data_IF_621196566974
#
_entry.id   IF_621196566974
#
_cell.length_a   1.000
_cell.length_b   1.000
_cell.length_c   1.000
_cell.angle_alpha   90.00
_cell.angle_beta   90.00
_cell.angle_gamma   90.00
#
_symmetry.space_group_name_H-M   'P 1'
#
loop_
_entity.id
_entity.type
_entity.pdbx_description
1 polymer ?
#
# COMPACT_ATOMS: atom_id res chain seq x y z
N UNK A 1 -4.81 0.87 -10.00
CA UNK A 1 -4.41 1.65 -8.67
C UNK A 1 -5.28 1.39 -7.05
N UNK A 2 -4.46 1.31 -6.76
CA UNK A 2 -5.27 0.82 -5.23
C UNK A 2 -5.60 2.14 -4.05
N UNK A 3 -6.87 1.87 -4.06
CA UNK A 3 -6.88 3.55 -3.30
C UNK A 3 -8.04 3.42 -2.28
N UNK A 4 -8.13 1.57 -2.21
CA UNK A 4 -9.11 1.51 -1.14
C UNK A 4 -8.96 0.58 -0.22
N UNK A 5 -8.64 0.61 1.12
CA UNK A 5 -8.59 -1.52 1.27
C UNK A 5 -8.52 -1.49 2.95
N UNK A 6 -8.90 -2.50 3.26
CA UNK A 6 -9.22 -3.17 4.81
C UNK A 6 -8.22 -3.44 5.46
N UNK A 7 -8.29 -3.26 6.99
CA UNK A 7 -7.34 -4.09 7.77
C UNK A 7 -8.37 -4.17 8.73
N UNK A 8 -8.63 -5.59 9.21
CA UNK A 8 -9.69 -6.03 10.00
C UNK A 8 -9.06 -6.89 11.26
N UNK A 9 -7.34 -7.53 10.97
CA UNK A 9 -7.28 -8.25 11.66
C UNK A 9 -6.98 -8.01 13.06
N UNK A 10 -6.41 -8.14 14.30
CA UNK A 10 -6.51 -8.49 15.70
C UNK A 10 -4.73 -7.90 16.34
N UNK A 11 -4.35 -7.57 17.05
CA UNK A 11 -3.20 -7.64 17.64
C UNK A 11 -2.91 -8.94 17.97
N UNK A 12 -3.75 -9.90 18.36
CA UNK A 12 -3.43 -11.70 18.16
C UNK A 12 -2.54 -11.62 16.59
N UNK A 13 -3.02 -11.16 15.59
CA UNK A 13 -3.23 -11.91 14.66
C UNK A 13 -2.05 -11.55 13.90
N UNK A 14 -1.41 -10.09 14.50
CA UNK A 14 -0.15 -9.34 14.05
C UNK A 14 1.17 -9.65 15.15
N UNK A 15 0.60 -10.14 16.28
CA UNK A 15 1.49 -10.77 17.08
C UNK A 15 1.94 -12.24 16.80
N UNK A 16 1.20 -13.24 15.81
CA UNK A 16 1.49 -14.35 15.95
C UNK A 16 2.27 -14.09 14.40
N UNK A 17 2.66 -13.18 13.78
CA UNK A 17 3.42 -13.18 12.68
C UNK A 17 4.59 -12.38 13.54
N UNK A 18 5.20 -11.91 13.98
CA UNK A 18 5.93 -11.66 14.80
C UNK A 18 6.17 -10.22 15.22
N UNK A 19 5.07 -9.83 14.89
CA UNK A 19 5.24 -7.72 14.99
C UNK A 19 4.51 -7.29 16.81
N UNK A 20 4.73 -6.03 16.83
CA UNK A 20 4.50 -5.68 18.14
C UNK A 20 3.55 -4.52 17.63
N UNK A 21 2.93 -4.12 18.41
CA UNK A 21 2.21 -2.72 18.68
C UNK A 21 0.96 -2.94 18.60
N UNK A 22 -0.11 -2.19 18.58
CA UNK A 22 -1.57 -1.84 18.41
C UNK A 22 -1.80 -1.40 16.72
N UNK A 23 -2.59 -2.27 16.52
CA UNK A 23 -3.09 -2.21 14.67
C UNK A 23 -4.63 -1.60 15.04
N UNK A 24 -4.58 -0.46 13.97
CA UNK A 24 -6.11 0.11 13.67
C UNK A 24 -6.49 -0.22 12.81
N UNK A 25 -7.74 -0.64 13.06
CA UNK A 25 -8.61 -1.16 11.86
C UNK A 25 -9.64 -1.05 11.32
N UNK A 26 -9.59 -1.02 10.11
CA UNK A 26 -10.54 0.13 9.33
C UNK A 26 -11.02 -0.42 7.80
N UNK A 27 -11.96 0.60 6.93
CA UNK A 27 -11.44 0.74 5.62
C UNK A 27 -11.06 1.74 5.33
N UNK A 28 -10.07 1.86 4.22
CA UNK A 28 -9.07 2.74 4.28
C UNK A 28 -9.44 3.46 2.60
N UNK A 29 -9.97 4.47 2.91
CA UNK A 29 -9.88 5.18 1.27
C UNK A 29 -8.74 6.72 1.45
N UNK A 30 -7.48 6.40 0.75
CA UNK A 30 -6.45 6.98 0.53
C UNK A 30 -6.94 8.67 0.17
N UNK A 31 -8.09 9.05 -0.79
CA UNK A 31 -8.43 10.33 -1.22
C UNK A 31 -8.50 11.10 0.12
N UNK A 32 -8.37 10.11 1.50
CA UNK A 32 -8.44 11.32 2.86
C UNK A 32 -7.39 11.32 3.69
N UNK A 33 -6.59 10.59 3.09
CA UNK A 33 -4.70 10.31 3.90
C UNK A 33 -5.02 10.50 4.96
N UNK A 34 -5.54 8.86 5.36
CA UNK A 34 -5.61 8.14 6.86
C UNK A 34 -4.44 8.22 7.50
N UNK A 35 -4.35 7.98 8.65
CA UNK A 35 -2.64 6.92 9.33
C UNK A 35 -3.04 5.67 8.88
N UNK A 36 -2.12 4.99 8.47
CA UNK A 36 -2.26 3.38 8.00
C UNK A 36 -1.24 2.40 8.88
N UNK A 37 -1.28 1.36 9.24
CA UNK A 37 -0.35 0.57 9.82
C UNK A 37 0.44 0.11 9.25
N UNK A 38 1.72 0.12 9.05
CA UNK A 38 3.39 -0.43 8.42
C UNK A 38 4.39 -0.79 9.72
N UNK A 39 5.28 -1.37 8.66
CA UNK A 39 6.66 -1.27 9.77
C UNK A 39 7.44 -0.68 8.83
N UNK A 40 8.50 -0.18 8.85
CA UNK A 40 9.98 0.01 8.20
C UNK A 40 10.56 -0.64 8.05
N UNK A 41 11.57 -0.64 7.28
CA UNK A 41 13.39 -0.81 7.26
C UNK A 41 14.10 -1.13 8.55
N UNK A 42 13.49 0.20 9.03
CA UNK A 42 14.97 0.54 10.04
C UNK A 42 14.02 0.00 11.40
N UNK A 43 12.77 -0.30 11.57
CA UNK A 43 11.93 -1.09 12.75
C UNK A 43 10.85 -2.22 12.43
N UNK A 44 11.42 -3.36 11.36
CA UNK A 44 10.72 -4.31 10.92
C UNK A 44 9.90 -5.46 11.35
N UNK A 45 10.30 -5.00 13.16
CA UNK A 45 9.05 -5.57 14.18
C UNK A 45 7.84 -4.68 14.54
N UNK A 46 8.12 -3.55 14.37
CA UNK A 46 7.61 -2.39 15.64
C UNK A 46 6.58 -2.37 14.67
N UNK A 47 5.30 -2.09 14.92
CA UNK A 47 3.84 -1.35 14.16
C UNK A 47 3.86 0.08 14.00
N UNK A 48 3.66 1.07 12.85
CA UNK A 48 3.97 2.16 12.76
C UNK A 48 2.87 2.45 12.81
N UNK A 49 2.30 3.90 12.09
CA UNK A 49 1.00 4.29 12.13
C UNK A 49 1.66 5.63 11.14
N UNK A 50 2.06 5.97 9.92
CA UNK A 50 1.62 6.61 8.73
C UNK A 50 0.77 7.45 7.72
N UNK A 51 1.00 8.22 7.14
CA UNK A 51 0.09 9.14 6.53
C UNK A 51 0.32 8.27 5.25
N UNK A 52 -1.17 8.07 4.23
CA UNK A 52 -0.54 7.70 2.90
C UNK A 52 -1.29 8.90 2.28
N UNK A 53 -0.27 9.04 1.62
CA UNK A 53 0.43 9.73 0.56
C UNK A 53 1.69 10.54 0.76
N UNK A 54 2.50 10.23 0.08
CA UNK A 54 3.96 10.54 0.55
C UNK A 54 4.11 11.51 0.23
N UNK A 55 4.92 12.14 1.25
CA UNK A 55 5.15 13.31 1.10
C UNK A 55 7.13 13.57 0.91
N UNK A 56 7.81 14.13 -0.21
CA UNK A 56 9.24 13.29 -0.20
C UNK A 56 9.95 14.55 0.82
N UNK A 57 11.02 14.24 1.54
CA UNK A 57 11.65 15.11 2.54
C UNK A 57 12.03 16.45 2.22
N UNK A 58 12.04 16.40 0.53
CA UNK A 58 12.49 17.67 -0.42
C UNK A 58 11.07 18.86 -0.67
N UNK A 59 9.53 18.43 -0.21
CA UNK A 59 8.67 19.21 -1.11
C UNK A 59 8.72 20.49 -0.21
N UNK A 60 8.01 21.30 -1.05
CA UNK A 60 8.03 22.76 -0.59
C UNK A 60 6.81 23.00 0.67
N UNK A 61 5.71 21.88 -0.08
CA UNK A 61 4.44 21.74 1.06
C UNK A 61 3.92 20.37 0.82
N UNK A 62 2.63 19.93 1.69
CA UNK A 62 2.86 18.83 1.76
C UNK A 62 1.43 18.24 0.05
N UNK A 63 1.33 19.01 -0.59
CA UNK A 63 0.35 18.86 -1.94
C UNK A 63 0.32 17.71 -3.05
N UNK A 64 1.88 17.25 -2.49
CA UNK A 64 2.22 16.44 -3.60
C UNK A 64 1.71 15.01 -3.13
N UNK A 65 1.19 14.65 -1.69
CA UNK A 65 0.42 13.58 -1.62
C UNK A 65 -0.60 12.93 -1.90
N UNK A 66 -1.54 14.25 -2.77
CA UNK A 66 -2.71 13.47 -3.28
C UNK A 66 -2.42 12.98 -4.48
N UNK A 67 -0.86 12.97 -5.00
CA UNK A 67 -0.32 12.09 -6.64
C UNK A 67 0.84 11.28 -6.20
N UNK A 68 0.61 10.92 -4.81
CA UNK A 68 1.97 9.77 -4.28
C UNK A 68 1.08 8.71 -3.28
N UNK A 69 -0.09 8.63 -3.49
CA UNK A 69 -1.16 7.61 -2.90
C UNK A 69 -0.08 6.09 -3.16
N UNK A 70 0.16 5.96 -4.57
CA UNK A 70 0.60 4.97 -5.00
C UNK A 70 2.00 5.71 -6.13
N UNK A 71 3.14 4.99 -6.03
CA UNK A 71 4.12 4.53 -6.50
C UNK A 71 4.18 3.47 -7.29
N UNK A 72 4.76 3.94 -8.84
CA UNK A 72 5.06 2.28 -10.12
C UNK A 72 6.69 1.59 -9.66
N UNK A 73 6.40 0.33 -9.41
CA UNK A 73 7.57 -0.43 -9.01
C UNK A 73 8.35 -0.04 -10.08
N UNK A 74 8.08 0.10 -11.80
CA UNK A 74 9.21 0.10 -12.83
C UNK A 74 9.75 1.47 -13.17
N UNK A 75 9.08 2.77 -11.87
CA UNK A 75 9.72 4.13 -12.36
C UNK A 75 10.68 4.22 -10.71
N UNK A 76 10.29 3.61 -9.78
CA UNK A 76 10.90 4.20 -8.26
C UNK A 76 12.04 4.64 -8.79
N UNK A 77 13.19 4.11 -8.99
CA UNK A 77 14.66 4.74 -9.20
C UNK A 77 14.73 5.87 -9.48
N UNK A 78 13.87 6.14 -10.46
CA UNK A 78 14.09 7.33 -11.73
C UNK A 78 12.92 8.77 -10.89
N UNK A 79 11.69 8.31 -10.51
CA UNK A 79 11.31 9.48 -10.10
C UNK A 79 11.26 10.00 -8.79
N UNK A 80 11.24 11.54 -9.04
CA UNK A 80 11.86 12.63 -7.86
C UNK A 80 11.40 12.46 -7.09
N UNK A 81 9.79 11.84 -6.54
CA UNK A 81 9.21 11.49 -5.84
C UNK A 81 9.31 10.50 -4.47
N UNK A 82 10.24 9.44 -5.50
CA UNK A 82 10.07 8.24 -5.06
C UNK A 82 11.79 7.47 -4.82
N UNK A 83 12.82 8.28 -5.75
CA UNK A 83 13.49 7.57 -5.83
C UNK A 83 14.99 7.44 -4.42
N UNK A 84 14.87 8.35 -3.52
CA UNK A 84 15.51 8.51 -2.29
C UNK A 84 14.33 7.96 -0.92
N UNK A 85 12.99 7.70 -1.36
CA UNK A 85 12.14 6.75 -0.09
C UNK A 85 12.68 5.97 -0.05
N UNK A 86 12.51 5.25 1.18
CA UNK A 86 12.86 4.21 2.15
C UNK A 86 11.46 3.17 2.06
N UNK A 87 12.12 1.70 2.08
CA UNK A 87 11.30 0.87 2.23
C UNK A 87 10.27 0.90 3.73
N UNK A 88 8.84 0.71 3.17
CA UNK A 88 7.73 0.14 4.23
C UNK A 88 7.03 -1.20 3.75
N UNK A 89 6.31 -2.17 4.46
CA UNK A 89 5.21 -2.99 4.63
C UNK A 89 4.25 -2.51 4.87
N UNK A 90 3.03 -2.66 4.06
CA UNK A 90 1.75 -2.06 4.89
C UNK A 90 0.49 -3.15 4.57
N UNK A 91 0.21 -3.13 6.19
CA UNK A 91 -0.43 -4.17 6.34
C UNK A 91 -2.05 -4.04 5.93
N UNK A 92 -2.50 -5.56 5.56
CA UNK A 92 -4.13 -5.74 5.07
C UNK A 92 -4.36 -6.58 4.92
N UNK A 93 -5.84 -7.11 5.02
CA UNK A 93 -6.57 -8.53 4.50
C UNK A 93 -7.19 -8.51 3.54
N UNK A 94 -7.52 -7.26 2.89
CA UNK A 94 -8.29 -7.47 1.79
C UNK A 94 -8.12 -5.71 0.88
N UNK A 95 -8.50 -5.56 0.04
CA UNK A 95 -8.12 -4.61 -0.87
C UNK A 95 -9.81 -4.31 -1.86
N UNK A 96 -10.14 -3.16 -2.32
CA UNK A 96 -11.28 -3.27 -3.35
C UNK A 96 -10.37 -2.57 -4.60
N UNK A 97 -11.25 -3.09 -5.78
CA UNK A 97 -11.17 -2.41 -7.24
C UNK A 97 -12.42 -2.26 -7.69
N UNK A 98 -12.35 -1.91 -9.02
CA UNK A 98 -13.46 -1.55 -9.73
C UNK A 98 -13.46 -2.01 -11.02
N UNK A 99 -13.99 -3.21 -11.46
CA UNK A 99 -14.15 -3.30 -13.24
C UNK A 99 -14.90 -2.49 -13.89
N UNK A 100 -14.67 -2.13 -14.90
CA UNK A 100 -15.69 -1.00 -16.09
C UNK A 100 -16.09 -2.33 -16.87
N UNK A 101 -17.75 -1.85 -16.64
CA UNK A 101 -18.35 -2.70 -17.29
C UNK A 101 -19.10 -2.24 -18.77
N UNK A 102 -17.96 -1.13 -18.55
CA UNK A 102 -18.49 -0.38 -20.54
C UNK A 102 -17.41 0.77 -20.49
N UNK A 103 -17.08 1.12 -21.84
CA UNK A 103 -15.70 1.53 -21.86
C UNK A 103 -15.75 2.74 -21.33
N UNK A 104 -16.68 3.62 -21.20
CA UNK A 104 -16.64 5.12 -20.21
C UNK A 104 -16.55 4.97 -19.16
N UNK A 105 -16.53 3.97 -18.39
CA UNK A 105 -16.25 3.84 -17.01
C UNK A 105 -17.58 4.10 -16.29
N UNK A 106 -18.48 4.40 -16.67
CA UNK A 106 -20.14 4.84 -15.91
C UNK A 106 -20.50 3.78 -15.54
N UNK A 107 -20.17 2.64 -15.90
CA UNK A 107 -20.48 1.50 -14.94
C UNK A 107 -19.62 0.78 -14.63
N UNK A 108 -19.81 0.32 -13.31
CA UNK A 108 -18.90 -0.60 -12.67
C UNK A 108 -19.10 -1.48 -11.63
N UNK A 109 -18.42 -2.87 -11.41
CA UNK A 109 -18.40 -3.81 -10.25
C UNK A 109 -17.44 -3.68 -9.80
N UNK A 110 -17.47 -3.51 -8.31
CA UNK A 110 -16.30 -3.44 -7.41
C UNK A 110 -16.61 -4.76 -6.91
N UNK A 111 -15.17 -4.76 -6.27
CA UNK A 111 -14.62 -6.40 -5.94
C UNK A 111 -13.67 -6.17 -4.77
N UNK A 112 -14.27 -7.21 -3.89
CA UNK A 112 -13.05 -7.71 -2.92
C UNK A 112 -12.31 -7.99 -3.03
N UNK A 113 -10.73 -8.30 -2.84
CA UNK A 113 -9.60 -9.01 -3.14
C UNK A 113 -9.08 -9.40 -2.48
N UNK A 114 -8.81 -10.22 -2.03
CA UNK A 114 -8.31 -11.04 -0.45
C UNK A 114 -7.39 -12.04 -1.03
N UNK A 115 -6.77 -12.35 0.27
CA UNK A 115 -5.66 -14.01 0.03
C UNK A 115 -6.39 -14.53 0.03
N UNK A 116 -6.17 -16.33 -0.63
CA UNK A 116 -7.19 -17.88 -0.17
C UNK A 116 -7.60 -17.93 0.74
N UNK A 117 -6.63 -17.17 2.15
CA UNK A 117 -6.67 -18.02 3.24
C UNK A 117 -7.32 -16.49 4.04
N UNK A 118 -7.81 -15.76 3.21
CA UNK A 118 -7.91 -14.24 3.97
C UNK A 118 -7.26 -13.55 5.02
N UNK A 119 -6.23 -14.04 4.87
CA UNK A 119 -4.52 -13.45 5.80
C UNK A 119 -4.39 -12.39 5.74
N UNK A 120 -3.92 -11.87 6.95
CA UNK A 120 -3.01 -10.90 6.90
C UNK A 120 -1.93 -10.45 5.57
N UNK A 121 -1.78 -9.68 5.17
CA UNK A 121 -0.81 -10.25 3.94
C UNK A 121 0.23 -8.35 4.10
N UNK A 122 1.38 -8.16 3.32
CA UNK A 122 1.60 -6.80 2.99
C UNK A 122 1.50 -6.05 1.99
N UNK A 123 1.23 -5.06 1.37
CA UNK A 123 1.63 -4.15 0.14
C UNK A 123 3.08 -4.05 0.38
N UNK A 124 4.02 -3.95 -0.38
CA UNK A 124 5.13 -3.16 -0.86
C UNK A 124 4.84 -1.67 -0.75
N UNK A 125 6.02 -1.21 0.13
CA UNK A 125 4.99 0.73 0.16
C UNK A 125 6.69 0.98 -0.20
N UNK A 126 6.23 2.21 0.13
CA UNK A 126 7.69 3.49 0.30
C UNK A 126 7.26 4.78 1.88
N UNK A 127 8.19 5.19 2.06
CA UNK A 127 8.05 6.19 3.03
C UNK A 127 8.91 7.31 3.44
N UNK A 128 8.97 8.34 3.43
CA UNK A 128 9.46 9.08 3.68
C UNK A 128 8.94 10.22 5.08
N UNK A 129 10.08 10.55 5.70
CA UNK A 129 9.75 11.47 6.42
C UNK A 129 9.78 13.53 6.04
N UNK A 130 8.88 13.85 6.05
CA UNK A 130 9.11 15.23 5.57
C UNK A 130 9.03 16.17 7.13
N UNK A 131 9.62 17.67 6.99
CA UNK A 131 9.40 18.65 8.43
C UNK A 131 8.62 19.83 7.59
N UNK A 132 7.54 20.24 7.71
CA UNK A 132 6.90 21.38 7.67
C UNK A 132 7.62 22.38 8.43
N UNK A 133 8.34 23.28 7.41
CA UNK A 133 8.81 24.77 7.46
C UNK A 133 8.29 25.81 8.25
N UNK A 134 6.98 25.56 8.40
CA UNK A 134 5.96 27.03 8.85
C UNK A 134 6.04 26.56 10.62
N UNK A 135 5.29 24.97 10.56
CA UNK A 135 5.62 24.82 12.18
C UNK A 135 6.04 24.17 12.76
N UNK A 136 7.49 22.91 12.04
CA UNK A 136 8.65 22.06 12.44
C UNK A 136 8.09 21.20 12.60
N UNK A 137 7.09 20.38 12.38
CA UNK A 137 5.90 19.05 12.31
C UNK A 137 6.31 18.59 11.38
N UNK A 138 6.65 17.22 12.09
CA UNK A 138 7.86 16.02 11.58
C UNK A 138 6.29 15.11 11.02
N UNK A 139 6.17 14.93 9.64
CA UNK A 139 5.06 14.39 9.21
C UNK A 139 5.77 13.14 8.67
N UNK A 140 5.21 11.56 8.97
CA UNK A 140 5.63 10.50 8.31
C UNK A 140 4.57 10.07 7.48
N UNK A 141 5.17 9.69 6.10
CA UNK A 141 4.34 9.05 5.04
C UNK A 141 4.35 8.62 4.25
N UNK A 142 3.71 7.61 3.54
CA UNK A 142 3.55 6.33 2.94
C UNK A 142 2.74 6.21 1.21
N UNK A 143 3.14 5.28 0.65
CA UNK A 143 2.87 5.18 -0.60
C UNK A 143 2.69 3.85 -1.33
N UNK A 144 1.83 3.67 -1.25
CA UNK A 144 1.57 1.84 -2.20
C UNK A 144 2.30 1.90 -3.58
N UNK A 145 3.13 0.45 -3.26
CA UNK A 145 4.26 0.15 -4.30
C UNK A 145 2.91 -0.84 -5.44
N UNK A 146 2.41 -0.43 -6.59
CA UNK A 146 2.11 -0.88 -7.72
C UNK A 146 2.74 -1.31 -8.87
N UNK A 147 2.31 -2.68 -9.43
CA UNK A 147 3.18 -3.46 -10.74
C UNK A 147 1.72 -3.01 -11.66
N UNK A 148 2.63 -3.54 -13.02
CA UNK A 148 1.52 -4.08 -14.11
C UNK A 148 0.45 -5.39 -13.09
N UNK A 149 -0.95 -5.49 -13.59
CA UNK A 149 -1.65 -6.67 -13.33
C UNK A 149 -1.01 -8.02 -13.64
N UNK A 150 -1.77 -8.93 -12.77
CA UNK A 150 -1.46 -10.00 -13.48
C UNK A 150 -3.18 -11.03 -12.80
N UNK A 151 -3.24 -12.05 -14.06
CA UNK A 151 -4.21 -13.11 -13.34
C UNK A 151 -5.33 -12.66 -13.47
N UNK A 152 -6.05 -12.56 -12.35
CA UNK A 152 -7.79 -12.20 -12.40
C UNK A 152 -7.67 -10.89 -12.41
N UNK A 153 -6.71 -9.89 -11.77
CA UNK A 153 -6.43 -8.84 -11.46
C UNK A 153 -6.57 -7.78 -12.98
N UNK A 154 -5.70 -8.55 -14.27
CA UNK A 154 -6.02 -8.21 -15.58
C UNK A 154 -7.64 -7.80 -15.70
N UNK A 155 -8.27 -8.88 -15.86
CA UNK A 155 -10.04 -8.43 -15.62
C UNK A 155 -10.87 -7.56 -14.80
N UNK A 156 -10.33 -7.48 -13.43
CA UNK A 156 -10.50 -6.27 -12.29
C UNK A 156 -10.34 -5.13 -12.46
N UNK A 157 -9.18 -5.05 -12.96
CA UNK A 157 -8.81 -3.75 -12.91
C UNK A 157 -8.33 -2.97 -14.63
N UNK A 158 -9.44 -3.76 -15.34
CA UNK A 158 -9.30 -3.34 -16.99
C UNK A 158 -8.89 -2.10 -17.41
N UNK A 159 -9.35 -0.86 -16.48
CA UNK A 159 -8.76 0.38 -17.02
C UNK A 159 -7.66 0.41 -16.77
N UNK A 160 -7.35 0.39 -16.54
CA UNK A 160 -5.44 0.53 -16.27
C UNK A 160 -4.26 -0.20 -15.81
N UNK A 161 -4.72 -1.70 -15.72
CA UNK A 161 -4.14 -2.71 -15.45
C UNK A 161 -2.94 -2.77 -14.68
N UNK A 162 -3.59 -2.34 -13.24
CA UNK A 162 -2.42 -2.37 -12.39
C UNK A 162 -3.15 -2.96 -11.35
N UNK A 163 -2.03 -2.83 -10.10
CA UNK A 163 -2.47 -3.82 -9.06
C UNK A 163 -1.29 -3.42 -8.00
N UNK A 164 -1.82 -3.84 -6.63
CA UNK A 164 -0.33 -3.63 -5.36
C UNK A 164 0.08 -4.29 -5.64
N UNK A 165 1.44 -3.83 -5.84
CA UNK A 165 2.79 -5.20 -5.12
C UNK A 165 2.21 -5.74 -4.04
N UNK A 166 1.91 -7.32 -3.54
CA UNK A 166 1.44 -7.96 -2.77
C UNK A 166 2.63 -8.77 -2.13
N UNK A 167 3.12 -8.33 -1.42
CA UNK A 167 4.54 -8.77 0.00
C UNK A 167 3.76 -10.74 0.38
N UNK A 168 4.21 -11.73 0.30
CA UNK A 168 3.81 -12.62 0.89
C UNK A 168 4.86 -12.43 2.38
N UNK A 169 4.53 -13.21 3.78
CA UNK A 169 4.65 -13.00 4.87
C UNK A 169 6.52 -13.68 4.68
N UNK A 170 6.76 -14.72 3.65
CA UNK A 170 7.86 -15.14 3.71
C UNK A 170 9.21 -14.44 2.83
N UNK A 171 8.66 -13.28 2.44
CA UNK A 171 9.76 -12.36 1.18
C UNK A 171 9.51 -10.64 2.01
N UNK A 172 9.00 -10.70 3.18
CA UNK A 172 8.46 -9.47 3.81
C UNK A 172 10.38 -8.74 3.96
N UNK A 173 11.00 -9.42 4.66
CA UNK A 173 12.78 -9.14 4.89
C UNK A 173 13.51 -8.72 3.69
N UNK A 174 12.77 -9.70 2.47
CA UNK A 174 13.67 -9.32 1.05
C UNK A 174 13.26 -8.15 0.77
N UNK A 175 11.67 -7.62 0.88
CA UNK A 175 11.47 -6.06 0.13
C UNK A 175 12.15 -5.35 1.33
N UNK A 176 12.36 -5.27 2.26
CA UNK A 176 12.44 -4.12 3.17
C UNK A 176 14.38 -4.12 3.33
N UNK A 177 15.00 -5.13 2.96
CA UNK A 177 16.27 -5.05 2.61
C UNK A 177 17.26 -4.80 1.09
N UNK A 178 15.96 -4.45 0.16
CA UNK A 178 15.92 -3.89 -1.31
C UNK A 178 16.36 -5.54 -1.92
N UNK A 179 16.20 -6.49 -1.58
CA UNK A 179 16.20 -8.01 -2.50
C UNK A 179 14.86 -7.96 -3.49
N UNK A 180 15.55 -8.65 -4.41
CA UNK A 180 14.05 -9.32 -5.22
C UNK A 180 13.45 -9.78 -4.68
N UNK A 181 11.65 -9.85 -4.86
CA UNK A 181 10.71 -10.39 -4.34
C UNK A 181 9.61 -10.99 -5.73
N UNK A 182 9.26 -11.76 -5.44
CA UNK A 182 8.55 -12.42 -6.29
C UNK A 182 6.83 -11.86 -6.28
N UNK A 183 6.19 -11.97 -7.50
CA UNK A 183 4.69 -10.77 -7.53
C UNK A 183 3.67 -12.18 -7.11
N UNK A 184 3.47 -11.83 -6.18
CA UNK A 184 1.85 -12.74 -5.53
C UNK A 184 0.65 -12.09 -6.64
N UNK A 185 -0.02 -13.00 -7.05
CA UNK A 185 -1.58 -12.59 -8.03
C UNK A 185 -2.53 -13.98 -7.67
N UNK A 186 -2.24 -14.67 -7.03
CA UNK A 186 -3.44 -15.65 -6.81
C UNK A 186 -4.01 -15.48 -5.85
N UNK A 187 -5.39 -14.47 -6.08
CA UNK A 187 -6.35 -13.86 -4.96
C UNK A 187 -7.87 -14.77 -5.37
N UNK A 188 -8.36 -14.25 -4.25
CA UNK A 188 -9.48 -14.96 -3.96
C UNK A 188 -10.42 -13.40 -4.19
N UNK A 189 -11.96 -13.63 -5.28
CA UNK A 189 -12.40 -12.07 -5.84
C UNK A 189 -13.79 -12.33 -5.51
N UNK A 190 -14.27 -11.22 -4.71
CA UNK A 190 -15.78 -11.54 -4.27
C UNK A 190 -16.59 -10.23 -4.63
N UNK A 191 -17.21 -9.78 -5.35
CA UNK A 191 -18.79 -8.83 -5.86
C UNK A 191 -18.88 -8.49 -4.63
N UNK A 192 -19.14 -7.14 -4.87
CA UNK A 192 -19.31 -6.49 -2.95
C UNK A 192 -20.38 -4.95 -3.72
#
# INVERSE_FOLDING_TARGET
MCFHFKQSKTEKDFKAKGLKGHPVNGVYNGFSHPSINLVTEENPKDLQHFMWGLIPSWAKDDNIKKYTLNARHETLKTKPSFKNAKRCLIFADGFYEWKWLDKQGKKKQKYLIELPNSELFSFAGLYDQWVDKWTGEIINSCSIVTTEAKGIMREIHNSKMRMPLVIEYNQMDDWLENRDTNLFYNFKTFEV
#
